data_IF_830201774068
#
_entry.id   IF_830201774068
#
_cell.length_a   1.000
_cell.length_b   1.000
_cell.length_c   1.000
_cell.angle_alpha   90.00
_cell.angle_beta   90.00
_cell.angle_gamma   90.00
#
_symmetry.space_group_name_H-M   'P 1'
#
loop_
_entity.id
_entity.type
_entity.pdbx_description
1 polymer ?
#
# COMPACT_ATOMS: atom_id res chain seq x y z
N UNK A 1 -17.07 14.86 -0.72
CA UNK A 1 -16.60 15.42 -2.08
C UNK A 1 -15.20 16.30 -2.23
N UNK A 2 -15.20 16.90 -0.69
CA UNK A 2 -13.84 17.55 -0.74
C UNK A 2 -12.58 17.28 -0.29
N UNK A 3 -12.58 16.01 -0.03
CA UNK A 3 -11.51 14.54 0.29
C UNK A 3 -10.06 14.90 -0.54
N UNK A 4 -9.30 14.03 0.00
CA UNK A 4 -8.03 13.71 -0.73
C UNK A 4 -8.05 14.38 -2.31
N UNK A 5 -7.49 15.32 -2.78
CA UNK A 5 -7.37 15.36 -4.10
C UNK A 5 -8.58 16.07 -4.92
N UNK A 6 -9.43 16.43 -3.68
CA UNK A 6 -10.81 17.42 -4.64
C UNK A 6 -10.62 18.19 -4.78
N UNK A 7 -9.85 19.37 -4.41
CA UNK A 7 -9.51 20.44 -4.79
C UNK A 7 -8.63 20.54 -6.37
N UNK A 8 -8.23 19.92 -6.67
CA UNK A 8 -7.43 19.75 -7.81
C UNK A 8 -8.35 19.33 -8.72
N UNK A 9 -9.37 18.43 -8.40
CA UNK A 9 -10.48 17.80 -9.09
C UNK A 9 -11.52 18.89 -9.42
N UNK A 10 -11.85 19.87 -8.74
CA UNK A 10 -12.68 20.93 -8.91
C UNK A 10 -12.14 22.12 -9.75
N UNK A 11 -10.96 21.76 -9.95
CA UNK A 11 -10.09 23.21 -10.67
C UNK A 11 -9.87 22.59 -12.05
N UNK A 12 -10.03 20.69 -12.22
CA UNK A 12 -10.46 20.44 -13.72
C UNK A 12 -11.57 20.37 -14.04
N UNK A 13 -12.57 20.61 -13.17
CA UNK A 13 -13.93 20.01 -13.54
C UNK A 13 -14.33 18.62 -13.45
N UNK A 14 -13.69 17.78 -12.27
CA UNK A 14 -13.54 16.59 -12.43
C UNK A 14 -14.35 16.07 -11.03
N UNK A 15 -14.88 16.91 -10.55
CA UNK A 15 -16.06 16.55 -9.13
C UNK A 15 -16.66 15.31 -9.02
N UNK A 16 -15.84 14.47 -7.98
CA UNK A 16 -16.81 13.74 -8.08
C UNK A 16 -18.54 14.06 -8.38
N UNK A 17 -19.27 12.40 -8.21
CA UNK A 17 -20.67 11.94 -8.93
C UNK A 17 -20.35 11.03 -8.36
N UNK A 18 -21.60 10.71 -7.10
CA UNK A 18 -22.48 11.93 -6.74
C UNK A 18 -21.40 12.77 -5.89
N UNK A 19 -21.83 13.82 -5.36
CA UNK A 19 -21.23 15.08 -4.38
C UNK A 19 -20.94 14.62 -3.28
N UNK A 20 -20.73 13.57 -2.55
CA UNK A 20 -20.94 13.20 -1.31
C UNK A 20 -20.10 11.81 -1.30
N UNK A 21 -20.11 11.03 -0.11
CA UNK A 21 -19.65 9.49 -0.02
C UNK A 21 -20.20 8.52 -0.66
N UNK A 22 -19.76 7.45 -0.80
CA UNK A 22 -20.70 6.29 -1.50
C UNK A 22 -21.12 5.24 -0.21
N UNK A 23 -22.09 5.54 -0.33
CA UNK A 23 -22.95 4.73 0.33
C UNK A 23 -23.98 3.87 -0.08
N UNK A 24 -24.99 4.31 -0.55
CA UNK A 24 -26.06 3.04 -1.34
C UNK A 24 -25.31 2.77 -2.71
N UNK A 25 -25.80 1.24 -3.41
CA UNK A 25 -25.31 0.66 -4.41
C UNK A 25 -25.44 1.70 -5.44
N UNK A 26 -26.74 2.75 -5.25
CA UNK A 26 -26.35 3.24 -6.47
C UNK A 26 -25.25 4.49 -6.60
N UNK A 27 -24.75 4.49 -5.62
CA UNK A 27 -23.81 5.80 -5.23
C UNK A 27 -22.32 4.84 -6.09
N UNK A 28 -22.43 3.93 -5.56
CA UNK A 28 -21.29 2.96 -5.85
C UNK A 28 -21.17 3.12 -7.14
N UNK A 29 -22.12 2.50 -7.75
CA UNK A 29 -22.53 2.22 -9.58
C UNK A 29 -22.23 3.57 -10.24
N UNK A 30 -22.19 4.66 -9.91
CA UNK A 30 -22.65 5.90 -10.47
C UNK A 30 -21.20 5.95 -10.32
N UNK A 31 -20.09 6.41 -9.35
CA UNK A 31 -18.86 6.37 -9.42
C UNK A 31 -18.26 5.81 -10.08
N UNK A 32 -18.25 4.22 -10.08
CA UNK A 32 -17.74 3.41 -11.10
C UNK A 32 -18.18 4.21 -12.35
N UNK A 33 -19.51 4.21 -12.46
CA UNK A 33 -19.30 4.95 -14.09
C UNK A 33 -18.64 6.15 -14.73
N UNK A 34 -18.63 7.17 -13.72
CA UNK A 34 -17.67 8.03 -13.55
C UNK A 34 -16.36 7.61 -13.93
N UNK A 35 -15.45 6.78 -13.39
CA UNK A 35 -14.39 6.84 -13.31
C UNK A 35 -14.16 6.21 -14.88
N UNK A 36 -14.85 4.92 -15.40
CA UNK A 36 -14.83 3.96 -16.34
C UNK A 36 -15.06 4.78 -17.62
N UNK A 37 -15.60 6.38 -17.59
CA UNK A 37 -16.46 6.74 -18.42
C UNK A 37 -15.08 7.90 -19.09
N UNK A 38 -13.70 7.64 -18.32
CA UNK A 38 -12.16 8.64 -18.64
C UNK A 38 -11.91 7.48 -19.85
N UNK A 39 -11.93 8.09 -21.05
CA UNK A 39 -11.45 7.94 -22.51
C UNK A 39 -10.24 6.91 -22.27
N UNK A 40 -9.07 7.37 -21.50
CA UNK A 40 -7.59 6.41 -20.97
C UNK A 40 -7.99 5.66 -20.18
N UNK A 41 -9.05 5.76 -19.11
CA UNK A 41 -9.58 4.13 -18.62
C UNK A 41 -10.16 3.35 -19.69
N UNK A 42 -10.54 3.60 -20.55
CA UNK A 42 -11.45 2.82 -21.49
C UNK A 42 -10.23 2.31 -22.35
N UNK A 43 -9.60 2.76 -22.69
CA UNK A 43 -7.95 2.11 -23.48
C UNK A 43 -7.39 1.30 -22.73
N UNK A 44 -6.96 1.32 -21.75
CA UNK A 44 -6.46 0.96 -20.75
C UNK A 44 -7.04 -0.38 -20.91
N UNK A 45 -8.41 -0.42 -20.59
CA UNK A 45 -9.11 -1.95 -20.06
C UNK A 45 -9.30 -2.66 -21.29
N UNK A 46 -9.21 -1.91 -22.51
CA UNK A 46 -9.23 -2.41 -24.11
C UNK A 46 -8.24 -3.27 -24.29
N UNK A 47 -6.82 -2.77 -24.12
CA UNK A 47 -5.14 -2.68 -24.33
C UNK A 47 -4.89 -4.02 -23.89
N UNK A 48 -5.15 -4.16 -22.44
CA UNK A 48 -4.66 -5.12 -21.33
C UNK A 48 -5.33 -6.02 -20.87
N UNK A 49 -5.80 -7.74 -20.23
CA UNK A 49 -6.28 -8.02 -19.25
C UNK A 49 -5.77 -7.55 -18.14
N UNK A 50 -6.26 -7.26 -16.97
CA UNK A 50 -6.59 -6.87 -15.85
C UNK A 50 -6.30 -7.70 -14.46
N UNK A 51 -5.82 -7.73 -13.72
CA UNK A 51 -5.84 -8.60 -12.58
C UNK A 51 -6.20 -7.46 -11.08
N UNK A 52 -7.31 -7.25 -11.39
CA UNK A 52 -7.82 -6.11 -10.36
C UNK A 52 -7.94 -6.54 -8.83
N UNK A 53 -6.99 -5.39 -8.04
CA UNK A 53 -7.17 -5.95 -6.12
C UNK A 53 -8.08 -4.66 -6.14
N UNK A 54 -8.71 -4.57 -5.05
CA UNK A 54 -9.37 -3.74 -4.40
C UNK A 54 -8.49 -3.18 -2.95
N UNK A 55 -8.67 -2.24 -2.53
CA UNK A 55 -8.55 -1.78 -1.36
C UNK A 55 -9.60 -0.93 -0.62
N UNK A 56 -9.21 -0.38 -0.04
CA UNK A 56 -10.40 0.78 1.05
C UNK A 56 -10.93 0.75 0.06
N UNK A 57 -10.89 2.32 -0.98
CA UNK A 57 -11.52 3.37 -0.85
C UNK A 57 -12.46 2.69 -2.61
N UNK A 58 -12.52 1.39 -2.73
CA UNK A 58 -13.45 0.92 -3.60
C UNK A 58 -14.66 0.71 -2.57
N UNK A 59 -14.47 0.44 -1.69
CA UNK A 59 -15.67 0.66 -0.09
C UNK A 59 -15.74 2.48 0.62
N UNK A 60 -15.02 2.21 1.56
CA UNK A 60 -15.03 3.66 1.89
C UNK A 60 -13.08 3.91 2.47
N UNK A 61 -12.84 4.89 3.11
CA UNK A 61 -11.29 5.20 3.87
C UNK A 61 -11.21 3.88 4.96
N UNK A 62 -10.62 3.15 4.47
CA UNK A 62 -9.86 2.26 6.13
C UNK A 62 -10.96 1.58 6.74
N UNK A 63 -11.39 0.26 6.09
CA UNK A 63 -12.21 -0.24 6.32
C UNK A 63 -11.60 -1.53 7.37
N UNK A 64 -12.64 -2.05 7.99
CA UNK A 64 -12.12 -3.46 8.63
C UNK A 64 -12.97 -4.32 8.64
N UNK A 65 -12.69 -4.96 9.64
CA UNK A 65 -14.24 -6.79 9.04
C UNK A 65 -15.52 -6.19 9.37
N UNK A 66 -15.46 -5.13 10.77
CA UNK A 66 -16.80 -4.30 11.07
C UNK A 66 -17.21 -3.19 10.96
N UNK A 67 -16.63 -2.49 10.33
CA UNK A 67 -16.12 -0.99 10.33
C UNK A 67 -15.00 0.17 9.52
N UNK A 68 -15.78 1.17 9.07
CA UNK A 68 -14.04 1.99 9.04
C UNK A 68 -14.56 3.15 9.05
N UNK A 69 -13.23 3.60 9.13
CA UNK A 69 -12.89 4.87 9.63
C UNK A 69 -13.85 6.10 9.05
N UNK A 70 -14.41 6.16 8.20
CA UNK A 70 -15.19 7.46 7.23
C UNK A 70 -16.34 6.70 7.20
N UNK A 71 -16.83 5.83 7.98
CA UNK A 71 -18.02 5.31 8.40
C UNK A 71 -18.84 5.79 9.33
N UNK A 72 -20.46 6.32 9.53
CA UNK A 72 -21.15 7.08 10.30
C UNK A 72 -22.86 5.91 10.09
N UNK A 73 -22.50 5.24 11.31
CA UNK A 73 -23.80 4.19 11.47
C UNK A 73 -25.09 4.90 11.42
N UNK A 74 -24.97 5.83 12.46
CA UNK A 74 -26.35 6.61 12.84
C UNK A 74 -26.87 7.63 11.58
N UNK A 75 -26.13 7.62 10.61
CA UNK A 75 -26.76 8.20 9.61
C UNK A 75 -25.99 8.06 8.00
N UNK A 76 -25.53 7.04 7.66
CA UNK A 76 -25.27 5.84 6.47
C UNK A 76 -25.78 4.63 7.20
N UNK A 77 -26.39 4.20 7.70
CA UNK A 77 -27.47 2.61 8.09
C UNK A 77 -25.83 1.97 8.66
N UNK A 78 -25.99 0.43 7.81
CA UNK A 78 -25.22 -0.75 8.42
C UNK A 78 -23.88 -0.62 7.59
N UNK A 79 -22.31 -0.88 8.25
CA UNK A 79 -21.41 -1.11 7.63
C UNK A 79 -21.54 -2.22 6.85
N UNK A 80 -22.20 -3.12 7.20
CA UNK A 80 -22.31 -4.44 6.68
C UNK A 80 -23.33 -4.18 5.01
N UNK A 81 -24.23 -3.55 5.35
CA UNK A 81 -24.89 -2.87 3.86
C UNK A 81 -24.10 -2.13 2.93
N UNK A 82 -23.26 -1.43 3.41
CA UNK A 82 -22.47 -0.10 2.82
C UNK A 82 -21.26 -1.13 2.28
N UNK A 83 -20.60 -1.95 2.75
CA UNK A 83 -20.07 -3.16 2.53
C UNK A 83 -20.45 -4.21 0.96
N UNK A 84 -21.52 -4.63 1.05
CA UNK A 84 -22.07 -5.16 0.60
C UNK A 84 -22.39 -4.61 -0.85
N UNK A 85 -23.14 -3.35 -0.72
CA UNK A 85 -23.59 -2.51 -1.83
C UNK A 85 -21.91 -2.31 -2.73
N UNK A 86 -20.76 -1.86 -1.93
CA UNK A 86 -19.43 -1.65 -2.70
C UNK A 86 -18.88 -3.00 -3.52
N UNK A 87 -18.66 -3.90 -2.39
CA UNK A 87 -18.44 -5.44 -3.19
C UNK A 87 -19.43 -5.58 -4.21
N UNK A 88 -20.71 -5.44 -4.48
CA UNK A 88 -21.69 -5.62 -5.73
C UNK A 88 -20.87 -4.72 -6.85
N UNK A 89 -21.04 -3.10 -6.45
CA UNK A 89 -20.69 -2.50 -7.59
C UNK A 89 -19.23 -3.46 -7.78
N UNK A 90 -18.51 -3.25 -7.28
CA UNK A 90 -17.33 -3.64 -7.87
C UNK A 90 -17.02 -4.84 -8.92
N UNK A 91 -17.97 -6.26 -8.51
CA UNK A 91 -18.05 -7.18 -9.47
C UNK A 91 -19.47 -6.76 -10.20
N UNK A 92 -19.80 -5.76 -10.94
CA UNK A 92 -20.73 -5.53 -11.90
C UNK A 92 -19.49 -4.90 -12.87
N UNK A 93 -18.51 -4.10 -12.21
CA UNK A 93 -17.87 -3.17 -12.82
C UNK A 93 -16.26 -3.51 -13.36
N UNK A 94 -15.86 -4.18 -12.46
CA UNK A 94 -14.77 -5.42 -12.83
C UNK A 94 -14.27 -6.34 -13.80
N UNK A 95 -13.70 -6.65 -14.45
CA UNK A 95 -13.45 -7.35 -15.36
C UNK A 95 -12.87 -9.29 -14.40
N UNK A 96 -13.51 -9.34 -13.44
CA UNK A 96 -13.07 -10.58 -12.38
C UNK A 96 -14.20 -11.30 -12.36
N UNK A 97 -14.40 -12.52 -11.73
CA UNK A 97 -14.87 -13.39 -11.92
C UNK A 97 -15.48 -13.73 -10.26
N UNK A 98 -17.27 -13.97 -10.52
CA UNK A 98 -18.12 -13.74 -9.66
C UNK A 98 -17.32 -15.11 -8.22
N UNK A 99 -17.67 -14.74 -7.60
CA UNK A 99 -17.76 -15.49 -6.20
C UNK A 99 -18.83 -17.19 -6.09
N UNK A 100 -18.44 -18.12 -6.17
CA UNK A 100 -19.19 -19.38 -6.59
C UNK A 100 -20.39 -19.36 -5.29
N UNK A 101 -21.32 -19.89 -5.24
CA UNK A 101 -23.17 -19.92 -4.70
C UNK A 101 -22.09 -20.31 -3.59
N UNK A 102 -22.71 -19.24 -2.16
CA UNK A 102 -22.41 -19.78 -0.94
C UNK A 102 -20.80 -19.07 -0.61
N UNK A 103 -20.13 -18.49 -1.65
CA UNK A 103 -18.79 -17.82 -0.91
C UNK A 103 -19.12 -16.72 -0.51
N UNK A 104 -18.43 -15.75 0.29
CA UNK A 104 -18.31 -14.66 0.54
C UNK A 104 -17.69 -13.43 -0.35
N UNK A 105 -18.40 -12.47 -0.73
CA UNK A 105 -17.84 -12.08 -1.99
C UNK A 105 -16.81 -11.06 -1.55
N UNK A 106 -16.34 -10.80 -0.16
CA UNK A 106 -14.94 -10.29 0.44
C UNK A 106 -13.86 -10.98 0.21
N UNK A 107 -14.01 -12.65 0.20
CA UNK A 107 -13.18 -13.50 0.16
C UNK A 107 -12.30 -13.73 -1.47
N UNK A 108 -11.91 -12.37 -1.47
CA UNK A 108 -11.17 -12.24 -3.05
C UNK A 108 -9.43 -12.46 -2.79
N UNK A 109 -8.91 -13.22 -2.62
CA UNK A 109 -7.20 -13.76 -2.74
C UNK A 109 -7.98 -15.04 -4.14
N UNK A 110 -6.18 -14.94 -4.90
CA UNK A 110 -5.86 -15.48 -5.86
C UNK A 110 -4.38 -16.31 -6.25
N UNK A 111 -4.55 -17.10 -7.10
CA UNK A 111 -3.13 -17.55 -7.31
C UNK A 111 -3.06 -17.48 -8.61
N UNK A 112 -2.59 -16.89 -9.63
CA UNK A 112 -2.25 -17.39 -10.84
C UNK A 112 -0.98 -17.66 -11.50
N UNK A 113 -0.74 -18.43 -12.14
CA UNK A 113 0.52 -19.59 -12.58
C UNK A 113 0.75 -18.43 -13.90
N UNK A 114 1.78 -18.06 -14.44
CA UNK A 114 2.70 -17.08 -15.57
C UNK A 114 3.98 -18.73 -16.31
N UNK A 115 2.98 -20.09 -16.61
CA UNK A 115 3.61 -21.09 -16.41
C UNK A 115 4.67 -21.33 -16.01
N UNK A 116 5.85 -21.37 -16.41
CA UNK A 116 7.13 -21.70 -15.47
C UNK A 116 7.49 -20.91 -15.04
N UNK A 117 7.21 -19.83 -15.07
CA UNK A 117 8.02 -18.31 -15.16
C UNK A 117 7.97 -17.32 -13.51
N UNK A 118 6.38 -17.83 -13.23
CA UNK A 118 6.23 -17.19 -11.90
C UNK A 118 4.86 -17.67 -11.17
N UNK A 119 4.89 -17.29 -10.07
CA UNK A 119 3.05 -17.31 -9.19
C UNK A 119 3.32 -16.25 -8.72
N UNK A 120 1.95 -15.63 -8.94
CA UNK A 120 1.07 -13.97 -8.25
C UNK A 120 0.23 -14.70 -7.77
N UNK A 121 0.52 -14.83 -6.23
CA UNK A 121 -0.37 -14.90 -5.00
C UNK A 121 -1.29 -13.05 -4.88
N UNK A 122 -2.42 -13.03 -4.79
CA UNK A 122 -2.86 -11.86 -4.38
C UNK A 122 -3.82 -11.87 -2.81
N UNK A 123 -3.55 -10.98 -2.18
CA UNK A 123 -3.83 -10.92 -0.80
C UNK A 123 -5.24 -9.95 -0.61
N UNK A 124 -6.07 -10.01 0.26
CA UNK A 124 -6.98 -9.21 0.78
C UNK A 124 -6.84 -8.52 2.09
N UNK A 125 -6.82 -7.49 2.21
CA UNK A 125 -6.55 -6.68 3.72
C UNK A 125 -7.50 -6.26 4.21
N UNK A 126 -8.47 -6.39 3.73
CA UNK A 126 -10.01 -5.27 4.25
C UNK A 126 -10.66 -5.27 5.44
N UNK A 127 -11.23 -6.74 4.45
CA UNK A 127 -12.26 -7.00 4.97
C UNK A 127 -12.60 -8.52 5.46
N UNK A 128 -11.87 -9.04 5.33
CA UNK A 128 -11.95 -9.97 5.59
C UNK A 128 -11.07 -10.85 6.82
N UNK A 129 -10.02 -10.62 6.83
CA UNK A 129 -8.88 -10.31 7.94
C UNK A 129 -8.87 -9.51 9.33
N UNK A 130 -8.75 -8.50 8.71
CA UNK A 130 -8.21 -7.05 9.22
C UNK A 130 -8.75 -6.95 10.50
N UNK A 131 -8.38 -6.68 11.72
CA UNK A 131 -8.56 -6.33 12.87
C UNK A 131 -9.13 -4.64 13.21
N UNK A 132 -9.79 -3.78 13.41
CA UNK A 132 -9.49 -2.39 14.01
C UNK A 132 -7.85 -2.01 13.56
N UNK A 133 -7.79 -0.82 13.14
CA UNK A 133 -7.12 0.31 13.22
C UNK A 133 -6.57 0.83 14.44
N UNK A 134 -5.44 1.20 14.52
CA UNK A 134 -5.22 1.96 16.09
C UNK A 134 -4.54 3.32 15.47
N UNK A 135 -5.16 4.28 16.13
CA UNK A 135 -4.77 5.74 15.62
C UNK A 135 -3.93 6.32 16.76
N UNK A 136 -3.18 7.29 16.32
CA UNK A 136 -2.06 8.06 17.93
C UNK A 136 -3.52 8.71 18.86
N UNK A 137 -3.19 8.55 20.04
CA UNK A 137 -4.16 9.47 20.81
C UNK A 137 -3.02 11.27 20.85
N UNK A 138 -3.16 12.09 20.11
CA UNK A 138 -2.43 13.08 20.43
C UNK A 138 -2.15 13.59 21.41
N UNK A 139 -2.87 13.95 22.21
CA UNK A 139 -2.48 14.18 23.80
C UNK A 139 -1.20 13.20 24.22
N UNK A 140 -1.72 11.75 24.46
CA UNK A 140 -0.88 10.86 24.88
C UNK A 140 0.49 10.34 23.98
N UNK A 141 0.73 10.97 22.80
CA UNK A 141 1.78 10.92 21.79
C UNK A 141 2.48 11.98 23.05
N UNK A 142 2.41 13.42 22.88
CA UNK A 142 2.73 13.99 23.44
C UNK A 142 3.71 14.19 24.68
N UNK A 143 3.00 13.50 25.41
CA UNK A 143 3.25 12.89 26.53
C UNK A 143 4.36 11.63 26.64
N UNK A 144 3.89 11.08 26.15
CA UNK A 144 4.72 9.63 25.51
C UNK A 144 6.26 9.85 25.98
N UNK A 145 6.87 8.85 26.96
CA UNK A 145 8.46 8.42 26.89
C UNK A 145 9.04 7.83 26.02
N UNK A 146 10.21 7.40 26.06
CA UNK A 146 10.77 6.01 24.93
C UNK A 146 10.15 5.12 25.43
N UNK A 147 10.45 4.64 26.87
CA UNK A 147 9.61 3.82 27.21
C UNK A 147 8.62 3.21 26.98
N UNK A 148 7.64 4.02 27.61
CA UNK A 148 5.86 4.25 26.75
C UNK A 148 5.74 3.92 25.47
N UNK A 149 6.84 4.53 24.96
CA UNK A 149 6.52 3.76 23.01
C UNK A 149 6.88 2.95 22.89
N UNK A 150 7.79 2.16 23.61
CA UNK A 150 7.97 0.67 23.59
C UNK A 150 6.99 -0.10 23.63
N UNK A 151 6.30 -0.04 25.22
CA UNK A 151 5.51 -0.70 25.82
C UNK A 151 4.28 -0.26 24.83
N UNK A 152 4.27 0.56 24.58
CA UNK A 152 2.66 0.94 23.29
C UNK A 152 3.29 0.25 21.97
N UNK A 153 4.33 -0.16 21.46
CA UNK A 153 4.70 -1.17 20.51
C UNK A 153 4.25 -2.47 20.76
N UNK A 154 4.59 -3.06 21.89
CA UNK A 154 4.30 -4.00 22.19
C UNK A 154 3.12 -4.92 23.03
N UNK A 155 2.65 -3.60 23.69
CA UNK A 155 1.53 -3.92 24.51
C UNK A 155 0.27 -3.75 23.02
N UNK A 156 -0.06 -2.72 22.66
CA UNK A 156 -1.29 -2.26 22.24
C UNK A 156 -0.83 -2.57 20.43
N UNK A 157 0.44 -1.79 19.51
CA UNK A 157 -0.07 -2.51 18.35
C UNK A 157 0.41 -3.95 18.35
N UNK A 158 1.15 -4.34 18.85
CA UNK A 158 1.31 -6.39 18.92
C UNK A 158 0.85 -6.99 19.96
N UNK A 159 -0.62 -6.29 20.10
CA UNK A 159 -1.80 -7.09 21.05
C UNK A 159 -1.88 -8.34 20.43
N UNK A 160 -2.08 -9.65 20.98
CA UNK A 160 -2.94 -10.38 20.55
C UNK A 160 -4.23 -10.45 19.88
N UNK A 161 -4.80 -11.11 18.48
CA UNK A 161 -6.21 -10.65 18.00
C UNK A 161 -5.96 -9.34 17.29
N UNK A 162 -5.22 -8.99 17.05
CA UNK A 162 -4.38 -7.66 15.92
C UNK A 162 -4.01 -8.40 14.68
N UNK A 163 -5.09 -9.28 14.07
CA UNK A 163 -5.09 -9.89 12.53
C UNK A 163 -4.72 -8.94 10.99
N UNK A 164 -4.31 -9.55 10.51
CA UNK A 164 -4.69 -8.61 8.93
C UNK A 164 -5.29 -9.19 8.30
N UNK A 165 -4.92 -10.88 8.13
CA UNK A 165 -5.26 -12.12 7.18
C UNK A 165 -6.27 -12.83 7.67
N UNK A 166 -7.56 -13.48 7.14
CA UNK A 166 -8.19 -14.40 8.05
C UNK A 166 -7.27 -15.90 7.52
N UNK A 167 -7.46 -16.63 8.59
CA UNK A 167 -7.01 -17.87 8.67
C UNK A 167 -6.98 -18.68 7.58
N UNK A 168 -8.73 -18.56 6.32
CA UNK A 168 -8.42 -19.02 4.88
C UNK A 168 -7.32 -18.75 4.07
N UNK A 169 -7.52 -16.88 4.18
CA UNK A 169 -6.75 -16.50 3.38
C UNK A 169 -5.06 -16.63 3.67
N UNK A 170 -4.50 -16.94 4.75
CA UNK A 170 -3.20 -17.09 5.44
C UNK A 170 -2.75 -19.10 5.06
N UNK A 171 -3.73 -19.68 5.14
CA UNK A 171 -3.94 -21.13 4.68
C UNK A 171 -3.67 -21.37 3.11
N UNK A 172 -4.64 -20.72 2.74
CA UNK A 172 -4.44 -20.41 0.69
C UNK A 172 -3.11 -20.24 0.49
N UNK A 173 -2.97 -18.67 1.37
CA UNK A 173 -1.16 -18.27 0.71
C UNK A 173 -0.20 -19.35 0.68
N UNK A 174 -0.13 -19.98 1.45
CA UNK A 174 0.73 -20.76 2.22
C UNK A 174 1.09 -22.19 1.59
N UNK A 175 -0.46 -22.57 0.78
CA UNK A 175 -0.89 -23.86 -0.13
C UNK A 175 0.03 -23.56 -1.73
N UNK A 176 -0.23 -21.69 -1.91
CA UNK A 176 -0.46 -21.18 -2.96
C UNK A 176 1.16 -21.47 -3.26
N UNK A 177 1.81 -21.04 -2.29
CA UNK A 177 3.20 -20.74 -2.08
C UNK A 177 4.46 -21.70 -2.42
N UNK A 178 3.32 -23.09 -1.64
CA UNK A 178 4.05 -24.33 -1.40
C UNK A 178 3.85 -25.33 -3.27
N UNK A 179 2.56 -24.65 -3.50
CA UNK A 179 3.07 -24.93 -5.02
C UNK A 179 3.99 -24.61 -6.17
N UNK A 180 4.10 -23.41 -5.77
CA UNK A 180 5.04 -22.42 -6.67
C UNK A 180 6.25 -23.01 -6.19
N UNK A 181 6.99 -23.42 -5.22
CA UNK A 181 8.38 -24.44 -4.72
C UNK A 181 8.21 -25.52 -5.66
N UNK A 182 6.90 -26.12 -5.12
CA UNK A 182 6.96 -27.74 -5.81
C UNK A 182 7.28 -27.66 -7.10
N UNK A 183 6.79 -26.50 -8.02
CA UNK A 183 6.74 -26.17 -9.95
C UNK A 183 7.77 -25.74 -9.97
N UNK A 184 8.84 -25.04 -9.04
CA UNK A 184 10.23 -24.59 -9.24
C UNK A 184 10.37 -23.33 -10.07
N UNK A 185 9.12 -22.79 -9.57
CA UNK A 185 9.02 -21.14 -10.59
C UNK A 185 10.36 -20.16 -9.54
N UNK A 186 10.84 -19.33 -10.68
CA UNK A 186 11.57 -18.85 -9.70
C UNK A 186 11.08 -17.53 -9.52
N UNK A 187 9.94 -17.03 -9.72
CA UNK A 187 9.23 -15.69 -9.15
C UNK A 187 7.91 -15.72 -8.34
N UNK A 188 8.25 -15.45 -7.44
CA UNK A 188 7.07 -15.15 -6.06
C UNK A 188 6.82 -14.05 -6.16
N UNK A 189 5.34 -13.57 -6.64
CA UNK A 189 4.69 -12.25 -6.45
C UNK A 189 3.76 -12.41 -5.74
N UNK A 190 3.69 -11.07 -4.91
CA UNK A 190 2.65 -10.72 -3.91
C UNK A 190 2.21 -9.61 -4.31
N UNK A 191 0.81 -9.70 -4.66
CA UNK A 191 -0.46 -8.51 -4.91
C UNK A 191 -0.34 -8.67 -3.79
N UNK A 192 -0.16 -7.30 -3.65
CA UNK A 192 -0.98 -6.72 -1.70
C UNK A 192 -1.44 -5.22 -1.90
N UNK A 193 -1.90 -4.65 -1.04
CA UNK A 193 -2.56 -3.51 -0.97
C UNK A 193 -1.50 -2.30 -0.31
N UNK A 194 -1.20 -2.41 0.83
CA UNK A 194 -0.84 -1.48 1.64
C UNK A 194 1.15 -2.27 1.87
N UNK A 195 1.60 -1.28 2.51
CA UNK A 195 3.45 -1.44 2.90
C UNK A 195 3.44 -1.85 4.04
N UNK A 196 4.42 -3.31 3.59
CA UNK A 196 4.50 -4.51 4.43
C UNK A 196 6.09 -3.87 4.81
N UNK A 197 6.98 -3.67 4.16
CA UNK A 197 8.25 -3.06 5.14
C UNK A 197 7.98 -2.02 6.65
N UNK A 198 8.78 -2.30 7.29
CA UNK A 198 9.00 -1.55 8.19
C UNK A 198 9.19 0.22 8.21
N UNK A 199 8.22 0.62 8.82
CA UNK A 199 8.56 2.30 8.61
C UNK A 199 8.01 2.97 9.79
N UNK A 200 8.96 3.33 10.30
CA UNK A 200 8.84 4.46 11.48
C UNK A 200 9.12 5.90 10.68
N UNK A 201 8.20 6.44 11.61
CA UNK A 201 8.26 8.31 11.04
C UNK A 201 9.54 8.47 11.15
N UNK A 202 10.03 9.55 9.56
CA UNK A 202 10.90 9.94 9.82
C UNK A 202 11.66 10.86 11.01
N UNK A 203 12.84 10.93 11.31
CA UNK A 203 13.80 11.38 12.45
C UNK A 203 14.07 12.88 11.77
N UNK A 204 13.22 13.71 11.99
CA UNK A 204 13.33 15.34 11.54
C UNK A 204 14.20 15.84 12.27
N UNK A 205 15.08 16.66 12.10
CA UNK A 205 16.43 17.51 13.00
C UNK A 205 15.89 18.85 12.69
N UNK A 206 16.93 19.95 13.30
CA UNK A 206 16.53 21.40 13.68
C UNK A 206 16.54 22.28 12.00
N UNK A 207 17.27 21.61 11.16
CA UNK A 207 17.41 22.42 10.10
C UNK A 207 16.42 22.20 9.21
N UNK A 208 15.61 20.65 9.48
CA UNK A 208 14.27 20.56 8.71
C UNK A 208 12.92 21.40 8.89
N UNK A 209 13.02 21.44 10.49
CA UNK A 209 12.18 22.16 11.19
C UNK A 209 12.39 23.53 10.98
N UNK A 210 13.53 24.36 10.33
CA UNK A 210 13.98 25.36 10.22
C UNK A 210 13.17 26.02 9.10
N UNK A 211 13.53 24.85 8.22
CA UNK A 211 13.09 24.97 6.75
C UNK A 211 11.70 25.03 6.39
N UNK A 212 11.23 24.15 7.21
CA UNK A 212 9.52 23.88 7.30
C UNK A 212 8.30 25.05 7.77
N UNK A 213 9.29 25.85 8.67
CA UNK A 213 8.37 26.75 9.60
C UNK A 213 8.23 28.10 8.64
N UNK A 214 9.10 28.26 7.79
CA UNK A 214 9.41 29.52 7.15
C UNK A 214 8.98 29.13 5.72
N UNK A 215 8.31 28.10 5.66
CA UNK A 215 7.61 28.14 4.15
C UNK A 215 6.12 27.41 4.36
N UNK A 216 5.82 26.60 5.26
CA UNK A 216 4.53 25.89 5.29
C UNK A 216 4.00 26.80 6.13
N UNK A 217 2.12 26.36 6.12
CA UNK A 217 1.19 27.12 7.22
C UNK A 217 1.34 26.47 8.19
N UNK A 218 0.72 26.97 9.71
CA UNK A 218 0.74 26.65 10.94
C UNK A 218 0.37 25.55 11.10
N UNK A 219 -1.05 24.78 10.25
CA UNK A 219 -1.43 23.62 10.33
C UNK A 219 0.02 22.54 9.34
N UNK A 220 0.22 22.67 8.30
CA UNK A 220 0.90 22.26 7.69
C UNK A 220 2.73 21.85 8.73
N UNK A 221 2.85 22.98 9.86
CA UNK A 221 4.00 22.91 10.62
C UNK A 221 3.57 21.90 12.18
N UNK A 222 2.29 21.82 12.38
CA UNK A 222 1.51 21.01 13.39
C UNK A 222 2.11 19.49 13.01
N UNK A 223 1.49 19.13 11.66
CA UNK A 223 1.84 18.10 11.46
C UNK A 223 3.34 17.82 11.45
N UNK A 224 4.10 18.63 10.84
CA UNK A 224 5.78 18.28 10.63
C UNK A 224 6.23 17.84 12.19
N UNK A 225 5.83 19.14 12.97
CA UNK A 225 6.05 18.59 14.62
C UNK A 225 5.30 17.25 14.85
N UNK A 226 4.02 17.14 14.26
CA UNK A 226 3.48 15.28 15.00
C UNK A 226 4.31 14.06 14.28
N UNK A 227 4.82 14.27 13.06
CA UNK A 227 6.00 13.23 12.13
C UNK A 227 7.17 13.85 13.20
N UNK A 228 7.81 14.55 13.19
CA UNK A 228 8.67 14.81 14.31
C UNK A 228 8.69 14.08 15.48
N UNK A 229 7.61 13.70 16.36
CA UNK A 229 7.27 13.27 17.26
C UNK A 229 7.43 12.09 17.36
N UNK A 230 6.88 11.52 16.76
CA UNK A 230 7.08 9.80 15.85
C UNK A 230 8.12 9.20 15.58
N UNK A 231 9.13 10.40 15.01
CA UNK A 231 10.12 9.52 14.75
C UNK A 231 11.49 9.75 15.66
N UNK A 232 11.49 10.83 16.92
CA UNK A 232 11.66 10.84 17.88
C UNK A 232 11.58 9.70 18.70
N UNK A 233 10.43 9.14 18.72
CA UNK A 233 10.06 7.91 19.56
C UNK A 233 10.21 6.60 19.27
N UNK A 234 10.70 6.40 17.79
CA UNK A 234 11.31 5.57 16.84
C UNK A 234 9.19 4.66 17.07
N UNK A 235 8.29 5.66 16.68
CA UNK A 235 7.13 5.07 16.18
C UNK A 235 6.71 4.93 14.44
N UNK A 236 5.91 3.78 14.45
CA UNK A 236 5.37 3.51 13.00
C UNK A 236 4.90 4.80 12.36
N UNK A 237 5.03 5.10 10.67
CA UNK A 237 4.71 6.69 10.51
C UNK A 237 3.58 6.45 10.62
N UNK A 238 2.71 5.54 9.96
CA UNK A 238 0.90 4.67 9.80
C UNK A 238 1.06 3.54 10.58
N UNK A 239 0.18 3.28 11.31
CA UNK A 239 -0.60 2.15 11.58
C UNK A 239 -1.92 1.90 10.63
N UNK A 240 -2.26 2.28 9.81
CA UNK A 240 -3.14 1.41 9.07
C UNK A 240 -2.55 0.36 8.29
N UNK A 241 -0.89 0.38 7.71
CA UNK A 241 -0.71 -0.69 6.71
C UNK A 241 -0.09 -1.99 7.90
N UNK A 242 0.41 -2.71 7.26
CA UNK A 242 1.21 -3.75 7.86
C UNK A 242 2.44 -3.51 9.30
N UNK A 243 2.79 -2.37 9.56
CA UNK A 243 3.34 -1.97 10.68
C UNK A 243 2.37 -1.69 11.90
N UNK A 244 1.13 -1.50 11.32
CA UNK A 244 -0.05 -1.52 12.65
C UNK A 244 -0.55 -2.54 13.05
N UNK A 245 0.49 -4.33 12.33
CA UNK A 245 -0.24 -5.48 12.65
C UNK A 245 1.01 -6.15 12.44
N UNK A 246 1.84 -5.90 13.31
CA UNK A 246 3.65 -6.76 13.24
C UNK A 246 3.41 -7.61 13.73
N UNK A 247 2.53 -8.67 14.49
CA UNK A 247 2.40 -9.85 14.84
C UNK A 247 1.61 -11.07 13.55
N UNK A 248 0.91 -9.57 12.71
CA UNK A 248 0.32 -10.41 11.49
C UNK A 248 1.22 -10.64 10.96
N UNK A 249 2.12 -10.07 10.38
CA UNK A 249 3.21 -9.43 9.36
C UNK A 249 4.14 -10.80 9.68
N UNK A 250 4.99 -11.02 10.99
CA UNK A 250 5.81 -12.25 11.44
C UNK A 250 4.95 -13.67 10.80
N UNK A 251 3.51 -13.42 11.39
CA UNK A 251 2.78 -14.71 11.82
C UNK A 251 2.96 -15.40 9.81
N UNK A 252 2.70 -13.83 9.16
CA UNK A 252 2.59 -14.49 7.65
C UNK A 252 4.01 -14.80 7.08
N UNK A 253 5.04 -14.44 7.46
CA UNK A 253 6.19 -14.14 6.64
C UNK A 253 6.54 -15.82 7.34
N UNK A 254 6.23 -16.33 8.72
CA UNK A 254 6.43 -17.62 9.32
C UNK A 254 6.15 -18.72 8.17
N UNK A 255 4.83 -18.11 8.01
CA UNK A 255 3.99 -19.31 7.17
C UNK A 255 4.31 -19.53 5.64
N UNK A 256 5.38 -18.41 5.11
CA UNK A 256 6.15 -18.70 3.83
C UNK A 256 7.49 -19.69 4.22
N UNK A 257 7.82 -18.96 5.16
CA UNK A 257 8.91 -19.47 5.60
C UNK A 257 8.91 -21.15 5.66
N UNK A 258 7.89 -21.73 6.44
CA UNK A 258 7.01 -23.01 6.74
C UNK A 258 7.16 -23.68 4.93
N UNK A 259 7.06 -23.38 3.98
CA UNK A 259 6.80 -24.17 2.83
C UNK A 259 8.32 -23.67 1.80
N UNK A 260 9.32 -22.72 2.53
CA UNK A 260 10.45 -22.59 1.79
C UNK A 260 10.67 -21.43 1.21
N UNK A 261 9.57 -20.23 1.17
CA UNK A 261 9.52 -18.94 0.68
C UNK A 261 10.11 -18.25 1.37
N UNK A 262 11.52 -17.34 1.00
CA UNK A 262 12.00 -16.50 1.67
C UNK A 262 12.53 -15.67 0.84
N UNK A 263 12.07 -15.59 -0.79
CA UNK A 263 12.68 -14.49 -1.70
C UNK A 263 10.83 -14.18 -2.56
N UNK A 264 9.90 -13.65 -1.74
CA UNK A 264 8.94 -12.58 -2.23
C UNK A 264 9.57 -11.50 -3.01
N UNK A 265 8.35 -11.28 -3.72
CA UNK A 265 8.39 -9.77 -4.70
C UNK A 265 6.79 -9.37 -4.38
N UNK A 266 7.07 -8.45 -3.48
CA UNK A 266 5.63 -7.47 -2.49
C UNK A 266 5.73 -6.63 -3.46
N UNK A 267 4.26 -6.93 -4.37
CA UNK A 267 3.65 -5.67 -5.12
C UNK A 267 2.59 -5.02 -4.52
N UNK A 268 2.69 -3.29 -3.99
CA UNK A 268 2.18 -2.73 -2.98
C UNK A 268 1.41 -1.18 -3.66
N UNK A 269 0.58 -0.63 -3.63
CA UNK A 269 -0.37 0.63 -3.32
C UNK A 269 -0.11 1.40 -2.28
N UNK A 270 -1.55 1.91 -1.98
CA UNK A 270 -2.14 2.56 -0.73
C UNK A 270 -1.35 3.69 -0.40
N UNK A 271 0.01 4.23 -0.42
CA UNK A 271 0.87 5.12 0.21
C UNK A 271 1.15 6.26 -0.52
N UNK A 272 0.88 6.17 -2.12
CA UNK A 272 1.32 6.89 -2.90
C UNK A 272 2.16 7.73 -3.05
N UNK A 273 3.05 7.07 -2.97
CA UNK A 273 4.28 6.83 -3.00
C UNK A 273 4.94 5.62 -3.62
N UNK A 274 6.10 5.94 -4.79
CA UNK A 274 7.09 5.00 -4.72
C UNK A 274 7.98 4.29 -3.41
N UNK A 275 8.07 2.54 -3.97
CA UNK A 275 9.03 2.66 -2.75
C UNK A 275 9.84 1.07 -3.25
N UNK A 276 11.20 1.29 -2.89
CA UNK A 276 11.92 0.42 -2.92
C UNK A 276 12.44 -0.06 -2.01
N UNK A 277 12.04 -1.17 -1.44
CA UNK A 277 12.28 -2.17 0.06
C UNK A 277 13.00 -3.62 0.17
N UNK A 278 13.53 -3.30 1.47
CA UNK A 278 13.88 -4.84 1.30
C UNK A 278 13.25 -5.48 2.99
N UNK A 279 12.81 -6.53 2.54
CA UNK A 279 11.86 -7.09 3.82
C UNK A 279 12.74 -8.19 4.82
N UNK A 280 12.54 -7.66 6.13
CA UNK A 280 13.30 -8.89 6.74
C UNK A 280 12.14 -9.55 7.62
N UNK A 281 12.12 -10.33 8.18
CA UNK A 281 11.37 -11.16 9.75
C UNK A 281 11.96 -10.46 10.66
N UNK A 282 11.57 -10.42 11.97
CA UNK A 282 11.99 -9.77 13.07
C UNK A 282 13.55 -10.70 13.69
N UNK A 283 13.85 -11.84 13.05
CA UNK A 283 15.34 -12.54 13.11
C UNK A 283 15.75 -11.75 12.32
N UNK A 284 15.85 -10.61 11.40
CA UNK A 284 16.81 -10.14 10.87
C UNK A 284 16.85 -11.06 8.97
N UNK A 285 15.87 -12.04 9.38
CA UNK A 285 16.15 -13.30 8.11
C UNK A 285 15.62 -12.52 6.56
N UNK A 286 16.01 -12.34 5.16
CA UNK A 286 15.39 -11.71 4.48
C UNK A 286 14.15 -12.89 4.12
N UNK A 287 13.04 -11.90 3.43
CA UNK A 287 11.80 -12.84 2.99
C UNK A 287 11.56 -11.76 1.33
N UNK A 288 12.35 -11.61 1.41
CA UNK A 288 12.31 -10.96 -0.44
C UNK A 288 12.34 -9.58 -0.53
N UNK A 289 11.87 -8.63 -1.32
CA UNK A 289 11.70 -7.47 -1.96
C UNK A 289 10.53 -6.88 -2.01
N UNK A 290 10.21 -5.54 -1.86
CA UNK A 290 8.71 -5.05 -2.00
C UNK A 290 8.99 -3.60 -2.44
N UNK A 291 8.28 -3.73 -3.87
CA UNK A 291 8.13 -3.06 -4.77
C UNK A 291 6.58 -1.83 -4.81
N UNK A 292 6.68 -1.08 -4.17
CA UNK A 292 5.48 -0.06 -3.68
C UNK A 292 5.44 0.93 -5.04
N UNK A 293 3.58 1.09 -5.17
CA UNK A 293 3.70 2.47 -6.86
C UNK A 293 3.24 3.53 -6.26
N UNK A 294 3.31 4.43 -6.70
CA UNK A 294 2.31 5.75 -6.30
C UNK A 294 0.99 6.06 -7.04
N UNK A 295 0.09 6.76 -6.69
CA UNK A 295 -1.36 6.76 -6.96
C UNK A 295 -1.07 7.44 -8.32
N UNK A 296 -1.90 7.22 -9.87
CA UNK A 296 -1.96 7.15 -11.12
C UNK A 296 -2.11 8.74 -10.91
N UNK A 297 -3.13 9.52 -10.43
CA UNK A 297 -3.36 10.34 -10.25
C UNK A 297 -3.31 11.21 -8.24
N UNK A 298 -3.62 10.37 -7.39
CA UNK A 298 -3.83 10.52 -6.22
C UNK A 298 -2.68 11.32 -5.65
N UNK A 299 -2.64 12.58 -4.90
CA UNK A 299 -1.47 13.14 -4.45
C UNK A 299 -0.49 12.44 -3.22
N UNK A 300 0.55 12.46 -3.47
CA UNK A 300 1.71 11.74 -2.62
C UNK A 300 1.70 12.33 -0.87
N UNK A 301 2.86 11.56 -0.46
CA UNK A 301 2.66 11.97 0.90
C UNK A 301 3.82 13.00 1.34
N UNK A 302 3.61 14.38 2.07
CA UNK A 302 4.03 15.17 2.35
C UNK A 302 4.36 16.23 1.22
N UNK A 303 3.47 16.16 0.51
CA UNK A 303 3.23 17.24 -0.16
C UNK A 303 2.98 18.69 0.05
N UNK A 304 2.00 18.26 0.73
CA UNK A 304 1.81 19.90 2.12
C UNK A 304 2.61 20.56 2.41
N UNK A 305 4.18 20.41 2.11
CA UNK A 305 5.51 20.66 2.94
C UNK A 305 5.75 21.63 1.95
N UNK A 306 5.35 21.18 0.45
CA UNK A 306 5.82 21.63 -1.07
C UNK A 306 6.41 20.47 -1.51
N UNK A 307 7.65 20.76 -2.48
CA UNK A 307 8.23 19.92 -3.46
C UNK A 307 9.81 19.36 -2.43
N UNK A 308 10.51 20.15 -1.89
CA UNK A 308 11.42 20.58 -1.30
C UNK A 308 11.23 19.59 0.26
N UNK A 309 10.18 20.00 0.46
CA UNK A 309 9.84 19.42 2.05
C UNK A 309 9.63 18.12 1.57
N UNK A 310 8.85 17.94 0.62
CA UNK A 310 8.65 16.15 0.46
C UNK A 310 10.00 15.54 0.14
N UNK A 311 10.75 16.23 -0.50
CA UNK A 311 12.25 15.70 -0.64
C UNK A 311 12.88 15.37 0.78
N UNK A 312 13.13 16.16 1.31
CA UNK A 312 13.74 15.98 2.78
C UNK A 312 12.82 15.07 3.74
N UNK A 313 11.59 14.96 3.45
CA UNK A 313 10.69 13.89 4.03
C UNK A 313 11.15 12.18 3.72
N UNK A 314 11.29 12.36 2.26
CA UNK A 314 11.85 11.10 1.79
C UNK A 314 13.35 10.69 2.22
N UNK A 315 14.20 12.03 1.99
CA UNK A 315 15.88 11.31 1.97
C UNK A 315 15.47 10.91 3.94
N UNK A 316 14.88 11.62 4.81
CA UNK A 316 15.03 11.29 6.28
C UNK A 316 14.29 10.04 6.23
N UNK A 317 13.05 9.71 5.67
CA UNK A 317 12.90 8.22 5.50
C UNK A 317 13.44 7.25 5.20
N UNK A 318 14.01 7.65 4.30
CA UNK A 318 15.39 6.13 3.55
C UNK A 318 16.34 6.29 4.95
N UNK A 319 17.04 7.54 5.42
CA UNK A 319 17.82 7.49 6.39
C UNK A 319 17.44 6.89 7.94
N UNK A 320 16.21 6.98 8.47
CA UNK A 320 15.95 6.35 9.50
C UNK A 320 15.44 5.10 9.37
N UNK A 321 15.13 4.65 8.36
CA UNK A 321 14.55 2.68 8.21
C UNK A 321 15.62 1.79 7.23
N UNK A 322 15.99 0.69 8.10
CA UNK A 322 16.83 0.16 7.41
C UNK A 322 16.35 -0.86 6.28
N UNK A 323 14.72 -1.17 5.97
CA UNK A 323 13.96 -1.66 4.89
C UNK A 323 13.85 -0.89 4.66
N UNK A 324 13.93 0.16 4.13
CA UNK A 324 13.45 1.82 2.89
C UNK A 324 14.75 2.16 2.37
N UNK A 325 14.68 1.10 0.89
CA UNK A 325 16.55 1.57 0.25
C UNK A 325 15.85 3.09 -0.38
N UNK A 326 14.63 3.06 -1.17
CA UNK A 326 14.09 4.33 -1.86
C UNK A 326 12.76 4.68 -1.59
N UNK A 327 12.53 5.85 -1.39
CA UNK A 327 11.23 6.55 -1.91
C UNK A 327 11.17 7.21 -2.83
N UNK A 328 9.92 7.60 -3.56
CA UNK A 328 9.16 8.89 -4.12
C UNK A 328 7.80 9.41 -3.50
N UNK A 329 7.29 10.05 -2.62
CA UNK A 329 6.18 10.79 -2.64
C UNK A 329 6.11 12.20 -3.48
N UNK A 330 6.86 12.56 -4.56
CA UNK A 330 6.41 13.56 -5.18
C UNK A 330 5.80 13.24 -6.33
N UNK A 331 6.26 11.73 -7.10
CA UNK A 331 5.81 11.60 -8.80
C UNK A 331 4.54 10.93 -8.19
N UNK A 332 4.01 11.09 -9.34
CA UNK A 332 3.12 9.95 -9.95
C UNK A 332 3.25 9.31 -10.96
N UNK A 333 2.53 8.19 -11.50
CA UNK A 333 3.30 7.27 -11.91
C UNK A 333 2.69 6.01 -12.00
N UNK A 334 3.28 5.00 -12.49
CA UNK A 334 3.32 3.49 -12.55
C UNK A 334 4.37 2.52 -12.55
N UNK A 335 4.54 1.45 -11.81
CA UNK A 335 5.30 0.54 -11.83
C UNK A 335 5.38 -0.39 -13.07
N UNK A 336 6.47 -0.74 -14.01
CA UNK A 336 6.42 -1.65 -15.07
C UNK A 336 8.27 -2.52 -14.75
N UNK A 337 7.52 -4.10 -14.85
CA UNK A 337 8.35 -4.78 -14.70
C UNK A 337 8.38 -5.58 -15.83
N UNK A 338 9.70 -6.13 -15.67
CA UNK A 338 9.83 -7.38 -16.86
C UNK A 338 10.54 -8.63 -16.37
N UNK A 339 9.79 -9.28 -16.78
CA UNK A 339 10.55 -10.90 -15.79
C UNK A 339 10.84 -11.66 -16.67
N UNK A 340 12.07 -12.21 -16.33
CA UNK A 340 12.55 -13.45 -17.19
C UNK A 340 12.99 -14.54 -16.30
N UNK A 341 13.34 -15.77 -16.77
CA UNK A 341 13.66 -16.43 -15.41
C UNK A 341 15.28 -16.48 -14.58
N UNK A 342 16.00 -15.25 -14.95
CA UNK A 342 17.12 -15.22 -14.34
C UNK A 342 16.90 -13.89 -13.99
N UNK A 343 16.22 -13.03 -14.54
CA UNK A 343 16.11 -11.59 -13.66
C UNK A 343 14.38 -11.14 -13.71
N UNK A 344 14.34 -10.19 -12.71
CA UNK A 344 13.45 -9.58 -12.26
C UNK A 344 13.64 -7.71 -12.69
N UNK A 345 13.62 -7.17 -13.84
CA UNK A 345 13.59 -5.49 -12.91
C UNK A 345 11.85 -4.85 -13.57
N UNK A 346 12.59 -3.83 -12.49
CA UNK A 346 11.25 -3.15 -12.06
C UNK A 346 11.40 -1.67 -12.19
N UNK A 347 11.21 -1.04 -13.22
CA UNK A 347 10.75 0.46 -13.76
C UNK A 347 10.09 1.25 -13.18
N UNK A 348 10.66 2.02 -12.38
CA UNK A 348 9.87 3.02 -11.98
C UNK A 348 9.35 4.49 -12.62
N UNK A 349 8.17 4.49 -13.10
CA UNK A 349 8.09 5.39 -14.45
C UNK A 349 7.06 6.39 -13.90
N UNK A 350 7.63 7.96 -13.58
CA UNK A 350 6.96 8.94 -13.89
C UNK A 350 5.92 9.09 -14.78
N UNK A 351 5.02 9.93 -15.43
CA UNK A 351 4.43 10.78 -15.46
C UNK A 351 4.79 12.34 -15.34
N UNK A 352 4.99 13.50 -16.42
CA UNK A 352 5.11 15.05 -16.36
C UNK A 352 4.45 15.78 -15.67
N UNK A 353 2.61 15.44 -15.10
CA UNK A 353 1.95 15.65 -15.11
C UNK A 353 0.62 15.33 -15.12
N UNK A 354 -0.05 15.92 -13.57
CA UNK A 354 -2.00 15.27 -13.73
C UNK A 354 -2.87 16.17 -13.85
N UNK A 355 -2.51 17.40 -14.28
CA UNK A 355 -3.05 18.79 -14.64
C UNK A 355 -3.54 18.99 -16.18
N UNK A 356 -3.12 18.00 -16.80
CA UNK A 356 -3.58 18.19 -18.70
C UNK A 356 -3.14 16.86 -19.17
N UNK A 357 -3.84 16.62 -19.95
CA UNK A 357 -3.84 15.84 -20.95
C UNK A 357 -2.56 15.61 -21.68
N UNK A 358 -1.62 16.65 -22.26
CA UNK A 358 0.04 16.78 -22.58
C UNK A 358 0.63 16.40 -21.30
N UNK A 359 1.09 15.20 -21.10
CA UNK A 359 2.29 15.34 -20.35
C UNK A 359 3.56 14.14 -20.88
N UNK A 360 4.53 13.93 -20.54
CA UNK A 360 5.02 12.50 -20.79
C UNK A 360 5.37 11.95 -19.78
N UNK A 361 5.99 10.39 -20.30
CA UNK A 361 6.76 9.19 -19.34
C UNK A 361 8.27 9.80 -18.88
N UNK A 362 8.87 9.54 -17.65
CA UNK A 362 10.34 9.78 -17.62
C UNK A 362 10.42 8.59 -16.53
N UNK A 363 11.57 8.28 -17.26
CA UNK A 363 12.20 7.23 -15.78
C UNK A 363 12.62 7.63 -14.31
N UNK A 364 12.29 7.45 -13.46
CA UNK A 364 13.00 8.03 -12.40
C UNK A 364 13.55 6.78 -11.66
N UNK A 365 13.90 5.09 -11.77
CA UNK A 365 14.65 4.89 -11.08
C UNK A 365 14.29 3.35 -11.70
N UNK A 366 15.36 2.87 -12.02
CA UNK A 366 15.19 0.87 -12.68
C UNK A 366 16.13 -0.05 -11.91
N UNK A 367 15.54 -0.87 -10.97
CA UNK A 367 16.49 -1.67 -10.78
C UNK A 367 16.08 -3.20 -10.83
N UNK A 368 16.71 -4.04 -10.81
CA UNK A 368 17.10 -5.65 -11.39
C UNK A 368 17.08 -6.48 -9.92
N UNK A 369 16.24 -7.29 -9.85
CA UNK A 369 16.81 -8.53 -8.81
C UNK A 369 16.71 -9.73 -9.34
N UNK A 370 17.83 -10.16 -8.42
CA UNK A 370 18.00 -11.95 -8.58
C UNK A 370 18.24 -12.44 -7.29
N UNK A 371 18.30 -13.68 -7.77
CA UNK A 371 18.26 -15.05 -6.83
C UNK A 371 19.63 -14.80 -6.08
N UNK A 372 19.84 -14.67 -4.87
CA UNK A 372 20.78 -15.29 -3.81
C UNK A 372 21.03 -15.99 -2.92
N UNK A 373 22.11 -16.95 -2.43
CA UNK A 373 21.91 -17.98 -1.37
C UNK A 373 21.16 -17.52 -0.39
N UNK A 374 21.35 -16.55 -0.36
CA UNK A 374 20.05 -16.06 0.73
C UNK A 374 18.87 -15.29 0.83
N UNK A 375 18.58 -15.73 -0.24
CA UNK A 375 17.03 -15.01 -1.26
C UNK A 375 17.26 -14.21 -2.40
N UNK A 376 16.07 -13.15 -2.01
CA UNK A 376 15.92 -12.44 -3.23
C UNK A 376 16.76 -11.21 -2.92
N UNK A 377 17.21 -10.50 -3.78
CA UNK A 377 17.79 -8.89 -3.58
C UNK A 377 18.05 -8.22 -4.86
N UNK A 378 17.51 -6.68 -4.49
CA UNK A 378 18.43 -6.10 -5.64
C UNK A 378 19.68 -6.35 -6.11
N UNK A 379 19.95 -5.80 -7.23
CA UNK A 379 21.53 -5.59 -7.96
C UNK A 379 22.16 -4.33 -7.66
N UNK A 380 23.30 -4.46 -6.91
CA UNK A 380 23.98 -3.11 -7.04
C UNK A 380 24.81 -2.78 -8.42
N UNK A 381 24.27 -1.58 -8.44
CA UNK A 381 24.39 -0.80 -10.14
C UNK A 381 25.99 -1.12 -9.90
N UNK A 382 26.80 -1.68 -11.11
CA UNK A 382 27.82 -1.63 -11.33
C UNK A 382 28.48 -3.26 -11.11
N UNK A 383 27.70 -4.23 -10.92
CA UNK A 383 28.08 -5.44 -10.93
C UNK A 383 27.29 -6.13 -12.11
N UNK A 384 27.55 -5.80 -13.01
CA UNK A 384 27.24 -7.02 -14.16
C UNK A 384 28.30 -7.58 -14.31
N UNK A 385 27.60 -9.13 -13.55
CA UNK A 385 27.88 -10.62 -14.04
C UNK A 385 29.19 -10.85 -15.09
N UNK A 386 30.40 -11.12 -14.68
CA UNK A 386 31.64 -11.51 -15.65
C UNK A 386 31.10 -12.61 -16.16
#
# INVERSE_FOLDING_TARGET
PDGYGGGIGAQLGRQHNPPREMVSLADCRLRHAQYKADAQSREMHAAHPLIPLWDDHESTNNPWQEGAENHQPATEGSWRTRRSASLKAWYEWMPVREPGLGEDPAAYWRHFRFGDLASLVTLETRHTGRAQQIDYDIPALLEMTPASAVAFLRDVVGAPGREMLSADMQAFAATALAESVSAARPWRLLGNQIPMARMSAPRLDAADMSYLKSRVSSENLQRAQYFQRLGELGLPLYLDPWDGYPRAREAFYQSCRDVGVNDLVVLTGDSHSFWQNALYDNGGRAMGVELGTTGITSPGDFLEFGTEGARRMDERLVSSNPEVLWTNGISNGYLRLRVTPERLQADFVKVSNILSREYHTGMLRSVVMSHSDSGLRYEVAGQSAG
#
